data_IF_927860721332
#
_entry.id   IF_927860721332
#
_cell.length_a   1.000
_cell.length_b   1.000
_cell.length_c   1.000
_cell.angle_alpha   90.00
_cell.angle_beta   90.00
_cell.angle_gamma   90.00
#
_symmetry.space_group_name_H-M   'P 1'
#
loop_
_entity.id
_entity.type
_entity.pdbx_description
1 polymer ?
#
# COMPACT_ATOMS: atom_id res chain seq x y z
N UNK A 1 -4.06 -22.92 -11.57
CA UNK A 1 -3.69 -21.55 -10.51
C UNK A 1 -4.75 -21.37 -9.63
N UNK A 2 -5.77 -20.64 -10.47
CA UNK A 2 -7.37 -20.46 -10.58
C UNK A 2 -7.86 -21.36 -9.29
N UNK A 3 -8.31 -22.80 -9.07
CA UNK A 3 -8.58 -23.70 -7.95
C UNK A 3 -8.19 -23.49 -7.08
N UNK A 4 -6.62 -23.52 -7.17
CA UNK A 4 -5.64 -23.39 -5.82
C UNK A 4 -5.70 -22.39 -5.04
N UNK A 5 -5.58 -20.78 -5.48
CA UNK A 5 -6.17 -19.56 -5.49
C UNK A 5 -6.84 -19.07 -4.73
N UNK A 6 -8.51 -19.52 -5.67
CA UNK A 6 -9.70 -18.29 -5.59
C UNK A 6 -10.59 -19.53 -5.10
N UNK A 7 -10.41 -20.94 -5.62
CA UNK A 7 -11.80 -21.35 -5.32
C UNK A 7 -11.77 -21.48 -3.67
N UNK A 8 -12.93 -22.29 -3.08
CA UNK A 8 -13.45 -22.07 -1.73
C UNK A 8 -12.32 -22.47 -1.01
N UNK A 9 -11.08 -22.99 -1.20
CA UNK A 9 -9.90 -23.31 -0.28
C UNK A 9 -8.85 -23.35 -0.74
N UNK A 10 -8.80 -22.10 -1.91
CA UNK A 10 -7.54 -21.55 -2.49
C UNK A 10 -7.33 -20.16 -1.30
N UNK A 11 -8.27 -19.41 -0.44
CA UNK A 11 -7.95 -18.73 0.23
C UNK A 11 -6.73 -17.47 -0.09
N UNK A 12 -6.64 -17.54 -1.58
CA UNK A 12 -5.86 -16.01 -1.67
C UNK A 12 -4.84 -16.30 -1.61
N UNK A 13 -3.96 -17.15 -1.30
CA UNK A 13 -2.66 -17.29 -0.85
C UNK A 13 -1.50 -16.63 -2.30
N UNK A 14 -0.41 -16.12 -1.22
CA UNK A 14 0.66 -15.15 -1.78
C UNK A 14 1.69 -16.42 -2.98
N UNK A 15 2.18 -15.89 -3.73
CA UNK A 15 2.83 -16.97 -5.17
C UNK A 15 3.84 -17.73 -4.45
N UNK A 16 4.56 -17.46 -3.22
CA UNK A 16 5.22 -18.81 -2.78
C UNK A 16 4.45 -19.60 -2.01
N UNK A 17 3.34 -19.59 -1.65
CA UNK A 17 2.90 -20.53 -0.46
C UNK A 17 1.83 -21.11 -2.00
N UNK A 18 1.08 -20.65 -3.05
CA UNK A 18 0.70 -21.16 -3.62
C UNK A 18 1.40 -22.46 -4.89
N UNK A 19 2.67 -22.20 -4.88
CA UNK A 19 3.85 -22.58 -5.64
C UNK A 19 3.77 -24.01 -4.74
N UNK A 20 3.82 -24.08 -3.39
CA UNK A 20 4.08 -24.93 -2.60
C UNK A 20 2.85 -25.65 -2.62
N UNK A 21 2.04 -25.39 -2.79
CA UNK A 21 0.71 -25.72 -2.33
C UNK A 21 0.45 -26.78 -3.81
N UNK A 22 0.84 -25.89 -5.32
CA UNK A 22 0.15 -27.00 -6.26
C UNK A 22 1.57 -28.13 -6.75
N UNK A 23 2.47 -27.71 -5.66
CA UNK A 23 3.46 -28.67 -5.76
C UNK A 23 3.26 -29.67 -4.64
N UNK A 24 2.78 -29.80 -3.81
CA UNK A 24 1.97 -30.78 -3.31
C UNK A 24 1.15 -31.48 -3.63
N UNK A 25 0.18 -31.31 -4.68
CA UNK A 25 -0.75 -31.62 -5.54
C UNK A 25 -0.53 -32.38 -6.48
N UNK A 26 1.23 -32.83 -6.70
CA UNK A 26 1.82 -33.44 -7.60
C UNK A 26 2.23 -32.70 -8.83
N UNK A 27 1.97 -31.54 -9.08
CA UNK A 27 2.60 -30.67 -10.32
C UNK A 27 3.72 -29.96 -10.30
N UNK A 28 4.49 -29.92 -10.90
CA UNK A 28 5.89 -29.27 -11.25
C UNK A 28 5.89 -28.94 -13.18
N UNK A 29 6.06 -27.88 -13.05
CA UNK A 29 7.03 -27.32 -14.35
C UNK A 29 8.02 -26.69 -13.60
N UNK A 30 9.08 -25.96 -14.85
CA UNK A 30 10.48 -25.40 -14.83
C UNK A 30 10.31 -23.99 -14.13
N UNK A 31 8.94 -23.13 -14.88
CA UNK A 31 8.61 -21.64 -14.48
C UNK A 31 7.69 -21.42 -13.32
N UNK A 32 7.41 -22.49 -12.97
CA UNK A 32 6.29 -22.71 -11.76
C UNK A 32 6.19 -21.45 -10.63
N UNK A 33 7.62 -21.30 -10.02
CA UNK A 33 7.74 -20.55 -8.58
C UNK A 33 7.26 -19.05 -9.52
N UNK A 34 7.90 -18.38 -10.70
CA UNK A 34 7.40 -17.22 -11.24
C UNK A 34 6.19 -17.42 -11.48
N UNK A 35 5.59 -18.75 -12.43
CA UNK A 35 4.16 -18.35 -13.05
C UNK A 35 3.19 -17.94 -11.63
N UNK A 36 3.34 -19.06 -10.21
CA UNK A 36 2.48 -18.30 -9.01
C UNK A 36 2.92 -17.12 -8.83
N UNK A 37 4.09 -16.31 -8.50
CA UNK A 37 4.20 -15.26 -8.40
C UNK A 37 3.46 -14.18 -9.66
N UNK A 38 3.19 -14.84 -10.82
CA UNK A 38 3.06 -13.28 -11.74
C UNK A 38 1.29 -13.24 -11.82
N UNK A 39 1.06 -14.79 -11.53
CA UNK A 39 -0.57 -15.25 -11.48
C UNK A 39 -1.24 -14.22 -10.20
N UNK A 40 -0.38 -14.28 -8.71
CA UNK A 40 -1.02 -13.68 -7.60
C UNK A 40 -0.86 -12.48 -7.86
N UNK A 41 0.34 -11.58 -8.22
CA UNK A 41 0.28 -9.92 -8.69
C UNK A 41 -0.97 -9.71 -9.44
N UNK A 42 -1.22 -10.37 -10.25
CA UNK A 42 -2.53 -10.11 -11.61
C UNK A 42 -3.77 -10.41 -10.99
N UNK A 43 -4.02 -10.99 -9.51
CA UNK A 43 -5.50 -10.95 -8.85
C UNK A 43 -5.57 -9.59 -8.68
N UNK A 44 -7.14 -9.60 -9.03
CA UNK A 44 -7.37 -7.75 -8.72
C UNK A 44 -7.98 -8.29 -7.02
N UNK A 45 -8.51 -9.15 -6.89
CA UNK A 45 -8.73 -9.40 -5.59
C UNK A 45 -7.64 -9.07 -4.54
N UNK A 46 -6.79 -9.94 -4.72
CA UNK A 46 -5.50 -9.65 -3.75
C UNK A 46 -5.24 -8.37 -4.23
N UNK A 47 -4.80 -7.57 -5.10
CA UNK A 47 -4.52 -5.78 -5.24
C UNK A 47 -5.72 -4.84 -4.78
N UNK A 48 -6.96 -5.02 -4.43
CA UNK A 48 -7.67 -4.62 -3.91
C UNK A 48 -7.62 -4.54 -2.40
N UNK A 49 -7.40 -6.10 -1.80
CA UNK A 49 -8.04 -6.24 -0.67
C UNK A 49 -6.28 -6.29 -0.41
N UNK A 50 -5.06 -6.09 -0.81
CA UNK A 50 -3.70 -6.80 -0.02
C UNK A 50 -3.36 -4.87 0.51
N UNK A 51 -2.24 -5.21 1.81
CA UNK A 51 -1.77 -4.34 2.56
C UNK A 51 -1.23 -3.21 2.04
N UNK A 52 -2.03 -1.50 1.97
CA UNK A 52 -0.75 -0.78 0.92
C UNK A 52 0.15 -0.79 2.15
N UNK A 53 1.61 -0.60 1.44
CA UNK A 53 2.42 -0.24 2.19
C UNK A 53 3.26 1.64 2.34
N UNK A 54 2.08 2.09 3.18
CA UNK A 54 2.22 3.20 3.14
C UNK A 54 4.01 4.23 3.44
N UNK A 55 5.15 3.36 3.06
CA UNK A 55 6.02 3.65 3.04
C UNK A 55 7.20 4.30 1.70
N UNK A 56 7.87 5.37 1.62
CA UNK A 56 7.81 5.82 0.68
C UNK A 56 9.06 4.96 0.14
N UNK A 57 9.19 4.87 -1.44
CA UNK A 57 9.97 4.23 -1.89
C UNK A 57 11.63 4.61 -1.47
N UNK A 58 12.02 5.91 -1.22
CA UNK A 58 12.47 6.75 -0.82
C UNK A 58 12.68 7.52 0.07
N UNK A 59 13.55 7.67 1.23
CA UNK A 59 13.53 8.66 2.27
C UNK A 59 13.10 9.81 1.18
N UNK A 60 12.29 11.15 2.28
CA UNK A 60 11.99 11.94 2.02
C UNK A 60 13.07 13.61 2.18
N UNK A 61 13.33 13.76 0.86
CA UNK A 61 14.20 14.57 0.84
C UNK A 61 13.77 16.20 1.41
N UNK A 62 14.14 17.28 2.68
CA UNK A 62 13.42 18.49 2.69
C UNK A 62 14.08 19.45 1.45
N UNK A 63 13.12 20.27 0.98
CA UNK A 63 13.17 21.42 -0.04
C UNK A 63 14.02 22.50 0.70
N UNK A 64 14.96 22.87 0.31
CA UNK A 64 16.67 23.67 0.58
C UNK A 64 15.60 24.90 0.31
N UNK A 65 15.46 26.01 0.56
CA UNK A 65 15.30 27.09 0.55
C UNK A 65 16.14 27.98 0.72
N UNK A 66 16.65 29.01 -0.40
CA UNK A 66 17.78 29.68 -0.77
C UNK A 66 17.94 31.13 -0.15
N UNK A 67 16.68 31.50 0.00
CA UNK A 67 16.48 33.15 1.22
C UNK A 67 14.72 32.88 1.91
N UNK A 68 14.83 33.57 3.32
CA UNK A 68 13.06 33.46 3.67
C UNK A 68 12.38 33.94 2.76
N UNK A 69 11.45 33.56 2.91
CA UNK A 69 10.31 33.70 1.88
C UNK A 69 10.32 32.90 -0.24
N UNK A 70 11.48 32.01 0.22
CA UNK A 70 11.86 31.01 -1.19
C UNK A 70 10.25 30.55 -1.36
N UNK A 71 9.70 29.51 -0.33
CA UNK A 71 8.88 28.55 -0.44
C UNK A 71 8.20 28.23 0.99
N UNK A 72 6.82 28.06 1.15
CA UNK A 72 5.72 28.00 2.48
C UNK A 72 5.34 26.81 2.25
N UNK A 73 5.39 26.07 3.16
CA UNK A 73 4.76 24.66 4.00
C UNK A 73 3.24 25.14 4.24
N UNK A 74 2.25 24.22 3.72
CA UNK A 74 1.44 24.91 4.25
C UNK A 74 0.31 23.62 4.48
N UNK A 75 -0.38 23.36 6.13
CA UNK A 75 -0.95 22.03 6.24
C UNK A 75 -1.72 22.79 7.44
N UNK A 76 -2.95 21.70 7.01
CA UNK A 76 -4.64 22.07 7.69
C UNK A 76 -4.67 20.95 9.13
N UNK A 77 -4.81 21.43 10.51
CA UNK A 77 -4.94 20.31 11.38
C UNK A 77 -6.61 20.16 12.18
N UNK A 78 -6.96 19.58 11.52
CA UNK A 78 -8.30 19.62 11.98
C UNK A 78 -9.19 17.66 11.95
N UNK A 79 -10.26 17.91 12.26
CA UNK A 79 -10.89 18.98 13.02
C UNK A 79 -10.72 18.95 14.54
N UNK A 80 -10.35 19.76 15.36
CA UNK A 80 -10.17 19.90 16.88
C UNK A 80 -11.21 19.81 17.31
N UNK A 81 -11.65 19.38 18.38
CA UNK A 81 -12.23 19.22 19.87
C UNK A 81 -11.99 19.52 21.16
N UNK A 82 -13.13 21.05 21.47
CA UNK A 82 -13.77 21.30 22.03
C UNK A 82 -13.13 22.19 20.57
N UNK A 83 -14.57 22.87 19.90
CA UNK A 83 -13.97 23.75 19.02
C UNK A 83 -13.67 25.51 19.82
N UNK A 84 -12.87 26.24 18.76
CA UNK A 84 -12.61 27.45 19.18
C UNK A 84 -13.82 28.14 19.80
N UNK A 85 -13.50 29.36 20.42
CA UNK A 85 -14.44 30.51 21.17
C UNK A 85 -15.64 30.90 19.94
N UNK A 86 -15.02 30.86 18.69
CA UNK A 86 -15.73 31.41 17.03
C UNK A 86 -16.36 30.23 16.53
N UNK A 87 -16.22 29.46 17.33
CA UNK A 87 -16.47 27.86 16.51
C UNK A 87 -15.69 27.24 15.55
N UNK A 88 -14.68 27.90 15.16
CA UNK A 88 -13.78 27.29 14.28
C UNK A 88 -13.07 25.94 14.62
N UNK A 89 -12.90 25.10 13.65
CA UNK A 89 -12.93 23.22 13.84
C UNK A 89 -11.54 23.43 13.50
N UNK A 90 -11.05 23.54 12.57
CA UNK A 90 -9.54 23.43 11.75
C UNK A 90 -8.79 25.12 11.88
N UNK A 91 -6.83 24.63 12.41
CA UNK A 91 -6.00 25.40 12.44
C UNK A 91 -5.34 25.44 10.48
N UNK A 92 -5.06 26.53 9.94
CA UNK A 92 -3.92 26.17 8.91
C UNK A 92 -2.72 26.83 9.58
N UNK A 93 -1.86 25.78 9.48
CA UNK A 93 -0.47 26.04 9.68
C UNK A 93 0.56 26.32 8.85
N UNK A 94 1.33 27.23 8.49
CA UNK A 94 2.02 27.49 7.57
C UNK A 94 3.60 28.19 8.24
N UNK A 95 4.59 27.68 7.28
CA UNK A 95 6.27 28.11 7.53
C UNK A 95 6.66 28.40 6.14
N UNK A 96 7.59 29.29 6.61
CA UNK A 96 8.47 29.71 5.52
C UNK A 96 9.42 29.21 6.11
#
# INVERSE_FOLDING_TARGET
MEEAHSAICGAHQLGPKLHFQIKRMGYYWSTMVKDCMDYVKKCQACQFHANIIHQPLELLHPTITSWPFDAWGLDAVGPIAPKSSDGHSYILATTD
#
